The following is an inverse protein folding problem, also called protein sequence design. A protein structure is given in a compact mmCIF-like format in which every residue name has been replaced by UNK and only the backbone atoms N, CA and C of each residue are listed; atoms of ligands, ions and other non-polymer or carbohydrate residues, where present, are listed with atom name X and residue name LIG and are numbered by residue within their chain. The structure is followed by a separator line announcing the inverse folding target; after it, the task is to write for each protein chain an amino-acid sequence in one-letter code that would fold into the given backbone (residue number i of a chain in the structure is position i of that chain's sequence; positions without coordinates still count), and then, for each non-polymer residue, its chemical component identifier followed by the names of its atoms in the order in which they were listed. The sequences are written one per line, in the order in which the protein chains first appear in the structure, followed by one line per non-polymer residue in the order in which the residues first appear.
data_IF_787657002041
#
_entry.id   IF_787657002041
#
_cell.length_a   1.000
_cell.length_b   1.000
_cell.length_c   1.000
_cell.angle_alpha   90.00
_cell.angle_beta   90.00
_cell.angle_gamma   90.00
#
_symmetry.space_group_name_H-M   'P 1'
#
loop_
_entity.id
_entity.type
_entity.pdbx_description
1 polymer ?
#
# COMPACT_ATOMS: atom_id res chain seq x y z
N UNK A 1 11.82 2.68 -5.46
CA UNK A 1 10.91 1.52 -6.06
C UNK A 1 10.25 1.09 -4.59
N UNK A 2 9.04 0.55 -4.51
CA UNK A 2 8.72 -0.13 -3.52
C UNK A 2 8.64 -1.29 -2.62
N UNK A 3 8.32 -1.67 -1.81
CA UNK A 3 8.72 -2.64 -0.93
C UNK A 3 7.91 -3.34 -0.60
N UNK A 4 7.29 -4.20 -1.55
CA UNK A 4 5.69 -4.81 -1.46
C UNK A 4 5.64 -5.44 0.07
N UNK A 5 6.96 -6.21 -0.01
CA UNK A 5 6.80 -7.30 1.40
C UNK A 5 6.41 -7.01 2.57
N UNK A 6 7.58 -5.63 2.77
CA UNK A 6 7.02 -4.42 4.08
C UNK A 6 5.93 -4.17 4.25
N UNK A 7 5.12 -4.04 3.18
CA UNK A 7 3.73 -3.68 3.39
C UNK A 7 2.92 -4.32 3.68
N UNK A 8 3.20 -5.88 2.77
CA UNK A 8 2.54 -7.08 3.04
C UNK A 8 2.46 -7.02 4.26
N UNK A 9 3.67 -7.13 5.30
CA UNK A 9 3.77 -7.68 6.90
C UNK A 9 2.99 -6.55 7.32
N UNK A 10 3.16 -5.35 7.19
CA UNK A 10 2.38 -4.38 8.53
C UNK A 10 1.07 -4.88 8.04
N UNK A 11 0.36 -4.88 7.06
CA UNK A 11 -0.84 -5.43 7.36
C UNK A 11 -1.18 -6.42 7.56
N UNK A 12 -0.68 -7.45 7.51
CA UNK A 12 -0.95 -8.88 7.99
C UNK A 12 -0.83 -8.68 9.26
N UNK A 13 -0.12 -8.32 10.14
CA UNK A 13 0.37 -7.97 11.12
C UNK A 13 -1.01 -7.09 11.98
N UNK A 14 -1.54 -6.37 11.32
CA UNK A 14 -2.85 -5.15 11.76
C UNK A 14 -4.13 -5.69 11.29
N UNK A 15 -3.71 -7.00 10.70
CA UNK A 15 -5.29 -7.96 10.38
C UNK A 15 -6.09 -7.35 9.09
N UNK A 16 -4.94 -6.21 8.55
CA UNK A 16 -5.89 -5.46 6.95
C UNK A 16 -5.57 -6.65 6.01
N UNK A 17 -6.91 -6.64 5.17
CA UNK A 17 -7.18 -7.41 3.72
C UNK A 17 -6.55 -6.77 2.67
N UNK A 18 -6.27 -7.31 1.55
CA UNK A 18 -5.71 -6.34 0.35
C UNK A 18 -7.35 -5.68 0.45
N UNK A 19 -8.23 -6.73 0.18
CA UNK A 19 -9.83 -6.21 -0.32
C UNK A 19 -9.88 -4.96 0.63
N UNK A 20 -9.84 -5.54 1.73
CA UNK A 20 -10.30 -4.19 2.82
C UNK A 20 -9.69 -2.38 2.13
N UNK A 21 -8.28 -2.91 1.95
CA UNK A 21 -6.83 -1.57 1.69
C UNK A 21 -7.15 -0.89 0.65
N UNK A 22 -8.09 -1.92 -1.10
CA UNK A 22 -8.45 -1.49 -2.14
C UNK A 22 -9.59 -0.75 -2.13
N UNK A 23 -10.45 -1.33 -0.98
CA UNK A 23 -11.45 -0.11 -0.73
C UNK A 23 -11.62 0.95 -0.14
N UNK A 24 -10.89 0.78 0.54
CA UNK A 24 -10.52 2.36 1.40
C UNK A 24 -9.46 3.40 0.68
N UNK A 25 -8.71 3.09 -0.05
CA UNK A 25 -8.22 3.77 -0.73
C UNK A 25 -8.62 4.18 -2.71
N UNK A 26 -9.75 3.15 -2.69
CA UNK A 26 -10.88 3.92 -4.04
C UNK A 26 -10.10 2.94 -5.31
N UNK A 27 -9.42 2.09 -5.22
CA UNK A 27 -9.03 1.31 -6.48
C UNK A 27 -9.10 -0.17 -6.51
N UNK A 28 -8.94 -0.21 -7.90
CA UNK A 28 -8.92 -1.96 -7.71
C UNK A 28 -8.18 -3.01 -7.26
N UNK A 29 -7.89 -4.08 -7.26
CA UNK A 29 -7.44 -5.38 -6.75
C UNK A 29 -6.11 -5.60 -7.82
N UNK A 30 -6.48 -5.03 -9.34
CA UNK A 30 -5.71 -5.40 -10.33
C UNK A 30 -4.63 -4.20 -10.48
N UNK A 31 -5.80 -2.84 -10.45
CA UNK A 31 -4.16 -1.54 -10.31
C UNK A 31 -3.64 -1.98 -8.65
N UNK A 32 -4.02 -2.64 -7.91
CA UNK A 32 -3.61 -2.42 -6.40
C UNK A 32 -1.69 -3.26 -6.87
N UNK A 33 -2.01 -4.62 -7.51
CA UNK A 33 -0.95 -5.68 -7.69
C UNK A 33 -0.17 -4.93 -8.70
N UNK A 34 -0.40 -4.53 -10.10
CA UNK A 34 -0.20 -3.94 -10.53
C UNK A 34 1.05 -2.86 -10.25
N UNK A 35 0.62 -1.93 -9.07
CA UNK A 35 1.70 -0.96 -8.33
C UNK A 35 2.51 -1.54 -7.66
N UNK A 36 1.82 -2.37 -6.98
CA UNK A 36 2.97 -3.35 -6.22
C UNK A 36 4.84 -4.12 -6.91
N UNK A 37 3.93 -4.24 -8.06
CA UNK A 37 4.99 -4.78 -8.57
C UNK A 37 5.61 -4.30 -9.36
N UNK A 38 5.05 -2.94 -9.31
CA UNK A 38 6.01 -1.93 -10.15
C UNK A 38 5.79 -1.48 -11.74
N UNK A 39 4.67 -2.00 -12.46
CA UNK A 39 4.23 -1.83 -13.55
C UNK A 39 3.56 -0.25 -13.43
N UNK A 40 3.47 0.29 -12.47
CA UNK A 40 2.20 1.38 -12.23
C UNK A 40 3.02 2.26 -10.65
N UNK A 41 2.65 3.09 -10.42
CA UNK A 41 3.60 3.96 -9.23
C UNK A 41 2.35 4.28 -8.61
N UNK A 42 2.57 4.33 -7.02
CA UNK A 42 0.92 4.76 -6.56
C UNK A 42 1.29 6.37 -6.47
N UNK A 43 0.36 7.10 -6.70
CA UNK A 43 0.18 8.45 -6.31
C UNK A 43 0.47 9.22 -5.22
N UNK A 44 1.09 10.19 -4.68
CA UNK A 44 0.76 10.58 -3.43
C UNK A 44 -0.26 10.25 -2.46
N UNK A 45 -1.44 10.62 -3.34
CA UNK A 45 -2.48 10.98 -2.68
C UNK A 45 -2.33 9.69 -1.77
N UNK A 46 -2.64 8.40 -2.91
CA UNK A 46 -3.25 6.89 -2.52
C UNK A 46 -1.98 6.81 -1.19
N UNK A 47 -0.58 7.04 -1.55
CA UNK A 47 0.29 6.42 -0.69
C UNK A 47 0.26 6.91 1.18
N UNK A 48 -0.54 8.21 0.76
CA UNK A 48 -1.21 8.98 1.84
C UNK A 48 -1.94 8.21 2.69
N UNK A 49 -3.19 7.92 2.22
CA UNK A 49 -4.28 7.38 2.12
C UNK A 49 -3.56 5.98 2.50
N UNK A 50 -3.05 4.80 2.60
CA UNK A 50 -2.39 3.84 2.75
C UNK A 50 -1.62 4.16 4.25
N UNK A 51 -1.04 5.09 4.40
CA UNK A 51 -0.19 5.19 5.73
C UNK A 51 -1.61 5.63 6.91
N UNK A 52 -2.39 6.15 6.25
CA UNK A 52 -3.09 6.69 7.38
C UNK A 52 -4.14 5.20 7.56
N UNK A 53 -4.30 4.64 6.74
CA UNK A 53 -5.33 3.61 6.94
C UNK A 53 -4.70 2.26 7.65
N UNK A 54 -3.67 2.12 7.11
CA UNK A 54 -2.73 1.25 7.87
C UNK A 54 -2.07 1.63 8.79
N UNK A 55 -2.00 2.85 9.58
CA UNK A 55 -1.02 3.18 10.50
C UNK A 55 -0.01 2.93 10.35
N UNK A 56 0.79 3.35 8.97
CA UNK A 56 2.33 3.21 9.48
C UNK A 56 2.77 4.97 9.99
N UNK A 57 3.92 4.65 10.46
CA UNK A 57 4.60 6.04 11.39
C UNK A 57 5.29 6.78 9.96
N UNK A 58 5.50 6.19 8.72
CA UNK A 58 6.14 6.78 7.72
C UNK A 58 6.13 6.42 6.39
N UNK A 59 6.14 6.65 5.00
CA UNK A 59 5.97 5.53 3.98
C UNK A 59 7.26 5.17 3.42
N UNK A 60 8.14 6.14 4.53
CA UNK A 60 9.73 6.16 3.76
C UNK A 60 10.41 4.48 3.37
N UNK A 61 9.90 3.70 4.42
CA UNK A 61 10.59 2.56 4.48
C UNK A 61 9.84 1.37 3.24
N UNK A 62 8.78 1.81 3.01
CA UNK A 62 7.96 1.27 1.60
C UNK A 62 7.89 1.14 0.42
N UNK A 63 7.74 2.61 0.29
CA UNK A 63 7.57 3.48 -1.18
C UNK A 63 8.79 4.45 -1.72
N UNK A 64 9.86 4.38 -0.88
CA UNK A 64 10.69 5.05 -1.07
C UNK A 64 11.79 4.58 -0.82
N UNK A 65 12.33 3.39 -0.98
CA UNK A 65 13.28 2.44 -0.33
C UNK A 65 14.39 3.24 -1.62
#
# INVERSE_FOLDING_TARGET
MMNKYKLEYEMKSRGISVEELCNAIGISRSAYYRKCNGTSEFTPSEIQKIVEYVGLDSPMGIFFE
#
